data_IF_754072692776
#
_entry.id   IF_754072692776
#
_cell.length_a   1.000
_cell.length_b   1.000
_cell.length_c   1.000
_cell.angle_alpha   90.00
_cell.angle_beta   90.00
_cell.angle_gamma   90.00
#
_symmetry.space_group_name_H-M   'P 1'
#
loop_
_entity.id
_entity.type
_entity.pdbx_description
1 polymer ?
#
# COMPACT_ATOMS: atom_id res chain seq x y z
N UNK A 1 -12.47 5.85 -9.99
CA UNK A 1 -12.64 6.77 -9.12
C UNK A 1 -12.85 8.13 -9.69
N UNK A 2 -13.89 8.39 -8.70
CA UNK A 2 -14.39 10.10 -9.04
C UNK A 2 -13.15 10.87 -8.22
N UNK A 3 -12.19 12.00 -8.24
CA UNK A 3 -11.34 12.69 -8.08
C UNK A 3 -12.61 13.55 -7.01
N UNK A 4 -13.49 13.54 -6.75
CA UNK A 4 -14.28 14.38 -5.28
C UNK A 4 -14.39 13.31 -4.03
N UNK A 5 -13.95 12.13 -4.60
CA UNK A 5 -14.63 11.00 -3.61
C UNK A 5 -12.82 10.88 -2.85
N UNK A 6 -12.21 11.43 -3.01
CA UNK A 6 -10.90 11.42 -2.82
C UNK A 6 -10.02 12.48 -1.82
N UNK A 7 -9.94 11.92 -0.25
CA UNK A 7 -9.37 12.89 0.40
C UNK A 7 -8.18 13.19 0.61
N UNK A 8 -7.09 14.44 -0.04
CA UNK A 8 -6.16 15.08 0.07
C UNK A 8 -5.19 14.80 1.15
N UNK A 9 -4.31 14.13 1.73
CA UNK A 9 -3.84 14.14 2.89
C UNK A 9 -2.51 15.36 3.15
N UNK A 10 -2.05 15.15 1.51
CA UNK A 10 -0.57 16.50 1.49
C UNK A 10 -0.19 16.12 0.50
N UNK A 11 1.36 16.37 0.67
CA UNK A 11 2.82 16.64 -0.03
C UNK A 11 4.15 15.95 0.64
N UNK A 12 4.64 14.90 0.02
CA UNK A 12 5.89 14.65 0.67
C UNK A 12 7.27 15.17 -0.44
N UNK A 13 8.29 15.01 -0.12
CA UNK A 13 9.46 14.89 -1.02
C UNK A 13 10.13 13.27 -0.95
N UNK A 14 9.94 12.70 -2.05
CA UNK A 14 11.14 11.72 -2.16
C UNK A 14 12.00 11.41 -3.70
N UNK A 15 12.96 10.71 -2.39
CA UNK A 15 14.58 10.86 -3.83
C UNK A 15 14.57 9.58 -3.33
N UNK A 16 14.54 8.24 -4.13
CA UNK A 16 15.40 7.13 -4.66
C UNK A 16 16.26 7.49 -5.92
N UNK A 17 17.47 6.94 -4.98
CA UNK A 17 19.41 6.70 -5.81
C UNK A 17 19.38 5.24 -6.02
N UNK A 18 19.13 5.18 -7.42
CA UNK A 18 19.68 3.73 -7.80
C UNK A 18 20.65 3.78 -8.64
N UNK A 19 21.57 2.75 -8.58
CA UNK A 19 23.10 2.64 -9.63
C UNK A 19 22.77 3.51 -10.78
N UNK A 20 21.63 3.50 -11.31
CA UNK A 20 21.63 4.28 -12.83
C UNK A 20 20.54 5.31 -13.22
N UNK A 21 20.84 5.82 -11.65
CA UNK A 21 19.40 6.74 -11.84
C UNK A 21 18.90 7.59 -10.62
N UNK A 22 18.99 8.56 -10.19
CA UNK A 22 18.50 9.43 -9.60
C UNK A 22 16.81 9.90 -9.75
N UNK A 23 15.62 9.38 -8.75
CA UNK A 23 14.30 9.85 -8.84
C UNK A 23 13.96 10.96 -7.69
N UNK A 24 13.48 12.29 -7.78
CA UNK A 24 13.47 12.84 -7.08
C UNK A 24 11.98 13.05 -7.60
N UNK A 25 10.91 13.09 -6.57
CA UNK A 25 9.55 13.50 -6.44
C UNK A 25 8.83 14.29 -5.54
N UNK A 26 7.91 15.42 -5.94
CA UNK A 26 6.99 15.52 -5.00
C UNK A 26 5.77 14.38 -5.04
N UNK A 27 5.75 13.38 -4.31
CA UNK A 27 4.44 12.74 -4.07
C UNK A 27 3.10 13.24 -3.43
N UNK A 28 2.22 13.40 -3.80
CA UNK A 28 0.98 14.02 -3.54
C UNK A 28 0.28 12.72 -3.18
N UNK A 29 -0.14 12.75 -2.07
CA UNK A 29 -1.11 11.58 -0.87
C UNK A 29 -2.32 12.08 -0.81
N UNK A 30 -3.55 10.98 -1.25
CA UNK A 30 -4.62 10.87 -1.63
C UNK A 30 -4.92 9.54 -0.82
N UNK A 31 -5.80 9.56 0.17
CA UNK A 31 -6.87 8.43 0.80
C UNK A 31 -8.52 8.38 -0.48
N UNK A 32 -8.42 7.39 -0.43
CA UNK A 32 -9.78 6.79 -1.16
C UNK A 32 -10.35 5.38 -0.04
N UNK A 33 -11.66 5.70 0.28
CA UNK A 33 -12.81 5.01 0.97
C UNK A 33 -13.02 3.85 -0.20
N UNK A 34 -12.49 2.73 -0.44
CA UNK A 34 -12.60 1.98 -1.26
C UNK A 34 -13.85 0.95 -0.75
N UNK A 35 -15.21 1.16 -1.33
CA UNK A 35 -15.96 0.51 -0.72
C UNK A 35 -16.48 -0.66 -1.73
N UNK A 36 -15.99 -0.87 -2.85
CA UNK A 36 -16.16 -1.75 -3.96
C UNK A 36 -15.18 -3.15 -3.54
N UNK A 37 -15.84 -4.33 -4.68
CA UNK A 37 -15.01 -5.77 -4.11
C UNK A 37 -13.61 -6.10 -4.76
N UNK A 38 -13.34 -7.41 -4.85
CA UNK A 38 -12.05 -7.31 -5.68
C UNK A 38 -11.68 -7.39 -6.85
N UNK A 39 -13.29 -7.73 -7.41
CA UNK A 39 -13.47 -7.80 -9.15
C UNK A 39 -13.45 -6.73 -9.84
N UNK A 40 -13.48 -5.60 -9.00
CA UNK A 40 -13.37 -4.37 -9.48
C UNK A 40 -11.68 -4.14 -9.79
N UNK A 41 -11.13 -4.59 -9.52
CA UNK A 41 -9.25 -4.32 -9.91
C UNK A 41 -9.03 -4.56 -11.34
N UNK A 42 -8.58 -4.06 -11.87
CA UNK A 42 -8.32 -4.78 -13.40
C UNK A 42 -6.36 -4.52 -13.39
N UNK A 43 -6.11 -5.00 -13.32
CA UNK A 43 -4.33 -5.07 -12.71
C UNK A 43 -3.40 -5.04 -14.32
N UNK A 44 -2.57 -4.36 -14.64
CA UNK A 44 -2.16 -4.56 -15.80
C UNK A 44 -0.59 -5.48 -15.05
N UNK A 45 -0.57 -7.19 -15.16
CA UNK A 45 0.16 -7.88 -14.74
C UNK A 45 1.39 -7.17 -15.26
N UNK A 46 2.45 -6.53 -16.08
CA UNK A 46 3.61 -6.43 -16.31
C UNK A 46 3.86 -4.87 -15.39
N UNK A 47 2.71 -4.00 -14.40
CA UNK A 47 3.60 -3.27 -13.26
C UNK A 47 2.56 -4.23 -12.15
N UNK A 48 1.70 -4.84 -11.97
CA UNK A 48 1.32 -5.06 -10.77
C UNK A 48 1.00 -6.93 -11.35
N UNK A 49 1.55 -7.73 -9.96
CA UNK A 49 1.18 -9.26 -10.05
C UNK A 49 0.13 -9.14 -9.39
N UNK A 50 -0.33 -8.58 -8.62
CA UNK A 50 -1.54 -8.80 -7.17
C UNK A 50 -1.65 -7.57 -6.29
N UNK A 51 -2.84 -7.58 -5.48
CA UNK A 51 -3.27 -6.91 -4.13
C UNK A 51 -3.77 -7.49 -3.24
N UNK A 52 -3.05 -6.94 -2.18
CA UNK A 52 -3.38 -7.76 -1.04
C UNK A 52 -3.86 -6.47 0.01
N UNK A 53 -4.75 -6.81 1.11
CA UNK A 53 -5.11 -5.92 1.87
C UNK A 53 -4.60 -6.28 3.88
N UNK A 54 -4.35 -5.95 4.52
CA UNK A 54 -4.37 -5.90 6.12
C UNK A 54 -5.67 -5.17 6.89
N UNK A 55 -5.60 -5.64 8.29
CA UNK A 55 -6.42 -4.88 9.03
C UNK A 55 -5.39 -3.58 9.43
N UNK A 56 -6.42 -2.19 9.65
CA UNK A 56 -5.15 -1.21 9.90
C UNK A 56 -4.72 -1.36 11.03
N UNK A 57 -5.00 -1.58 12.11
CA UNK A 57 -4.07 -1.90 13.55
C UNK A 57 -2.87 -2.96 13.49
N UNK A 58 -3.52 -3.51 12.26
CA UNK A 58 -2.26 -4.74 12.82
C UNK A 58 -1.45 -3.93 11.44
N UNK A 59 -1.39 -3.77 10.26
CA UNK A 59 -0.48 -2.86 10.11
C UNK A 59 0.35 -2.01 10.89
N UNK A 60 -0.39 -0.75 11.46
CA UNK A 60 0.02 0.35 12.74
C UNK A 60 0.66 -0.51 13.21
N UNK A 61 0.62 -1.40 13.76
CA UNK A 61 1.28 -2.26 15.27
C UNK A 61 2.63 -3.21 14.08
N UNK A 62 2.87 -3.06 12.84
CA UNK A 62 3.91 -3.64 12.40
C UNK A 62 4.78 -2.46 11.58
N UNK A 63 3.93 -1.23 10.88
CA UNK A 63 4.98 -0.33 11.11
C UNK A 63 5.66 0.44 11.68
N UNK A 64 5.48 0.56 13.22
CA UNK A 64 5.88 1.25 14.11
C UNK A 64 6.53 0.10 15.43
N UNK A 65 6.66 -1.10 14.14
CA UNK A 65 8.18 -1.85 14.95
C UNK A 65 7.34 -2.80 16.63
N UNK A 66 5.84 -2.11 16.69
CA UNK A 66 5.33 -3.72 17.55
C UNK A 66 5.75 -4.62 17.77
N UNK A 67 5.25 -4.96 15.99
CA UNK A 67 4.90 -6.60 15.54
C UNK A 67 5.79 -6.92 14.39
N UNK A 68 6.33 -8.32 14.50
CA UNK A 68 7.87 -8.35 13.86
C UNK A 68 7.11 -9.09 11.93
N UNK A 69 5.41 -9.34 12.23
CA UNK A 69 4.64 -10.05 10.72
C UNK A 69 3.83 -9.39 11.36
N UNK A 70 2.85 -8.76 9.80
CA UNK A 70 1.36 -8.30 9.38
C UNK A 70 0.97 -9.92 8.55
N UNK A 71 -0.60 -9.92 9.19
CA UNK A 71 -1.18 -10.68 7.93
C UNK A 71 -1.90 -10.26 7.14
N UNK A 72 -1.95 -10.63 5.44
CA UNK A 72 -2.24 -10.28 4.53
C UNK A 72 -3.27 -11.03 4.01
N UNK A 73 -4.33 -10.87 3.03
CA UNK A 73 -5.15 -11.48 2.12
C UNK A 73 -5.35 -10.86 1.13
N UNK A 74 -5.51 -11.74 -0.35
CA UNK A 74 -5.60 -11.11 -1.37
C UNK A 74 -5.98 -12.30 -2.34
N UNK A 75 -4.59 -10.98 -3.75
CA UNK A 75 -4.91 -12.62 -4.79
C UNK A 75 -3.64 -11.83 -5.18
N UNK A 76 -2.94 -12.79 -6.01
CA UNK A 76 -1.53 -12.74 -7.06
C UNK A 76 -2.39 -13.17 -8.69
N UNK A 77 -2.07 -12.93 -9.82
CA UNK A 77 -2.28 -12.73 -11.02
C UNK A 77 -1.20 -13.46 -11.52
N UNK A 78 -1.43 -14.36 -12.60
CA UNK A 78 -0.48 -15.51 -13.39
C UNK A 78 -0.46 -14.33 -14.77
N UNK A 79 0.81 -14.68 -15.54
CA UNK A 79 0.55 -14.38 -16.97
C UNK A 79 -0.60 -14.82 -18.14
N UNK A 80 -1.07 -15.93 -17.53
CA UNK A 80 -2.16 -16.73 -18.33
C UNK A 80 -3.39 -16.15 -17.91
N UNK A 81 -3.71 -14.94 -17.02
CA UNK A 81 -4.76 -14.62 -16.31
C UNK A 81 -5.42 -15.44 -15.66
N UNK A 82 -4.31 -16.67 -14.79
CA UNK A 82 -5.46 -17.15 -13.51
C UNK A 82 -4.80 -16.17 -12.51
N UNK A 83 -5.68 -16.56 -11.35
CA UNK A 83 -5.18 -15.75 -10.15
C UNK A 83 -5.47 -16.56 -8.83
N UNK A 84 -4.65 -16.80 -8.08
CA UNK A 84 -4.17 -17.52 -7.09
C UNK A 84 -4.28 -17.06 -5.59
N UNK A 85 -5.40 -17.07 -4.82
CA UNK A 85 -5.86 -16.18 -3.50
C UNK A 85 -4.58 -16.52 -2.44
N UNK A 86 -4.07 -15.79 -1.90
CA UNK A 86 -3.03 -15.45 -0.90
C UNK A 86 -3.31 -15.19 0.84
N UNK A 87 -3.52 -15.94 1.31
CA UNK A 87 -3.12 -15.60 2.81
C UNK A 87 -2.00 -16.00 3.68
N UNK A 88 -1.80 -15.73 4.03
CA UNK A 88 -0.32 -15.32 4.67
C UNK A 88 0.20 -13.87 5.76
N UNK A 89 1.09 -14.76 6.65
CA UNK A 89 2.31 -13.67 7.24
C UNK A 89 3.02 -13.11 6.82
N UNK A 90 3.56 -11.98 6.54
CA UNK A 90 4.52 -11.42 5.85
C UNK A 90 5.38 -10.48 7.17
N UNK A 91 6.56 -10.60 6.79
CA UNK A 91 7.66 -9.63 7.54
C UNK A 91 8.43 -8.17 6.88
N UNK A 92 9.35 -7.41 7.02
CA UNK A 92 9.87 -6.52 6.72
C UNK A 92 10.20 -6.69 5.44
N UNK A 93 10.99 -7.72 5.50
CA UNK A 93 11.87 -8.50 4.01
C UNK A 93 11.21 -8.31 2.43
N UNK A 94 9.79 -8.20 3.31
CA UNK A 94 8.90 -8.68 1.76
C UNK A 94 8.01 -7.50 0.83
N UNK A 95 8.78 -5.84 1.89
CA UNK A 95 7.72 -4.84 1.67
C UNK A 95 9.45 -4.07 0.83
N UNK A 96 8.86 -3.47 -0.13
CA UNK A 96 10.27 -2.47 -0.22
C UNK A 96 10.89 -1.42 0.70
N UNK A 97 12.03 -1.11 0.74
CA UNK A 97 12.58 -0.08 1.97
C UNK A 97 11.65 1.43 1.79
N UNK A 98 10.80 1.61 3.19
CA UNK A 98 9.61 2.74 3.58
C UNK A 98 10.64 3.50 4.95
N UNK A 99 9.63 4.59 4.80
CA UNK A 99 9.94 5.62 5.31
C UNK A 99 9.15 5.73 6.90
N UNK A 100 9.76 5.12 8.17
CA UNK A 100 8.74 4.93 8.98
C UNK A 100 7.56 5.99 9.16
N UNK A 101 8.27 7.27 9.53
CA UNK A 101 7.96 8.42 9.86
C UNK A 101 6.43 8.79 8.62
N UNK A 102 7.06 8.68 7.37
CA UNK A 102 5.55 8.84 6.61
C UNK A 102 4.69 7.45 6.85
N UNK A 103 4.90 6.70 6.83
CA UNK A 103 4.03 5.41 6.92
C UNK A 103 3.22 5.72 8.16
N UNK A 104 3.49 6.15 9.62
CA UNK A 104 3.01 6.73 10.53
C UNK A 104 2.06 7.64 10.24
N UNK A 105 2.18 9.22 9.33
CA UNK A 105 1.57 10.03 9.24
C UNK A 105 0.10 9.92 8.22
N UNK A 106 0.58 9.01 7.70
CA UNK A 106 -0.24 8.41 6.88
C UNK A 106 -1.55 7.55 7.31
N UNK A 107 -1.00 6.64 8.41
CA UNK A 107 -2.02 5.74 9.38
C UNK A 107 -2.67 6.33 9.88
N UNK A 108 -1.80 7.80 11.04
CA UNK A 108 -2.61 8.31 11.79
C UNK A 108 -3.50 9.16 10.96
N UNK A 109 -3.63 9.75 10.28
CA UNK A 109 -4.67 10.67 8.72
C UNK A 109 -5.52 9.49 9.00
N UNK A 110 -5.29 8.54 7.95
CA UNK A 110 -6.30 7.50 8.01
C UNK A 110 -7.39 7.41 9.24
N UNK A 111 -6.71 6.93 10.43
CA UNK A 111 -7.24 6.94 11.52
C UNK A 111 -8.17 8.07 11.89
N UNK A 112 -7.60 9.53 11.93
CA UNK A 112 -8.94 10.71 12.20
C UNK A 112 -9.48 11.04 11.60
N UNK A 113 -9.91 10.74 9.91
CA UNK A 113 -10.33 11.04 9.05
C UNK A 113 -11.27 10.06 8.51
N UNK A 114 -11.34 9.15 9.13
CA UNK A 114 -12.13 7.66 8.47
C UNK A 114 -12.94 7.19 9.89
N UNK A 115 -12.15 7.06 10.71
CA UNK A 115 -12.66 6.31 11.84
C UNK A 115 -13.48 7.60 13.05
#
# INVERSE_FOLDING_TARGET
IDVHEVVKMGMTSCSIVSENMIDNEFCHVYIYPFKHDWESFKLQYEEVSGVVRAKLDEAEAFFLGETATLNIEGYEYFPDGQRAKIVRPVGAAQFVPYRELYVAHVIKFVKDKML
#
